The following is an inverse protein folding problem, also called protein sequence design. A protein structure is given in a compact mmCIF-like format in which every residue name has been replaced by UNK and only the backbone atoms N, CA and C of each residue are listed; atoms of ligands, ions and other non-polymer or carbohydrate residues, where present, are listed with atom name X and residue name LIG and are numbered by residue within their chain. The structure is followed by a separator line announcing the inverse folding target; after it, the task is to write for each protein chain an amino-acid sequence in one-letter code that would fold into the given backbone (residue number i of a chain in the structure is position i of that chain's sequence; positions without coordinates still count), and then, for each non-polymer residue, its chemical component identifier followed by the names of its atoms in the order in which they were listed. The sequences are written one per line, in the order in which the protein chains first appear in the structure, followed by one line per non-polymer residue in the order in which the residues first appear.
data_IF_370893121174
#
_entry.id   IF_370893121174
#
_cell.length_a   1.000
_cell.length_b   1.000
_cell.length_c   1.000
_cell.angle_alpha   90.00
_cell.angle_beta   90.00
_cell.angle_gamma   90.00
#
_symmetry.space_group_name_H-M   'P 1'
#
loop_
_entity.id
_entity.type
_entity.pdbx_description
1 polymer ?
#
# COMPACT_ATOMS: atom_id res chain seq x y z
N UNK A 1 -10.89 -6.53 10.69
CA UNK A 1 -11.05 -4.97 9.86
C UNK A 1 -9.55 -4.78 9.46
N UNK A 2 -9.81 -3.64 8.51
CA UNK A 2 -8.17 -3.43 7.94
C UNK A 2 -8.23 -1.46 7.17
N UNK A 3 -6.96 -0.93 7.54
CA UNK A 3 -7.29 0.23 7.53
C UNK A 3 -6.68 0.66 6.14
N UNK A 4 -6.61 1.90 5.62
CA UNK A 4 -6.14 2.38 4.92
C UNK A 4 -6.02 3.99 4.51
N UNK A 5 -5.31 4.82 4.89
CA UNK A 5 -4.94 6.30 4.17
C UNK A 5 -5.00 6.36 3.21
N UNK A 6 -5.22 7.46 2.61
CA UNK A 6 -5.07 8.57 1.78
C UNK A 6 -6.59 9.16 1.31
N UNK A 7 -6.73 9.81 -0.60
CA UNK A 7 -7.98 10.34 -0.81
C UNK A 7 -9.53 9.74 -0.85
N UNK A 8 -9.57 8.53 -1.02
CA UNK A 8 -10.83 7.74 -0.98
C UNK A 8 -11.65 8.04 0.07
N UNK A 9 -11.45 8.14 1.51
CA UNK A 9 -12.07 8.22 2.92
C UNK A 9 -12.48 9.82 2.54
N UNK A 10 -11.77 10.70 1.90
CA UNK A 10 -12.28 12.12 1.55
C UNK A 10 -13.04 12.28 0.72
N UNK A 11 -13.00 11.80 0.04
CA UNK A 11 -13.74 11.83 -1.34
C UNK A 11 -15.17 11.06 -1.41
N UNK A 12 -15.32 10.25 -0.52
CA UNK A 12 -16.49 9.91 -0.46
C UNK A 12 -17.58 10.41 0.96
N UNK A 13 -16.84 10.90 1.66
CA UNK A 13 -17.20 12.11 2.86
C UNK A 13 -17.87 13.25 1.67
N UNK A 14 -16.75 13.67 0.41
CA UNK A 14 -17.05 14.98 -0.32
C UNK A 14 -18.53 14.77 -0.80
N UNK A 15 -18.31 13.03 -1.30
CA UNK A 15 -19.61 12.57 -2.49
C UNK A 15 -21.10 12.59 -1.50
N UNK A 16 -20.73 12.85 -0.24
CA UNK A 16 -21.82 12.50 0.93
C UNK A 16 -21.98 11.33 1.53
N UNK A 17 -21.31 10.63 1.61
CA UNK A 17 -21.54 9.48 2.13
C UNK A 17 -20.62 8.96 3.04
N UNK A 18 -21.17 8.43 4.55
CA UNK A 18 -20.52 7.61 5.70
C UNK A 18 -19.65 6.43 5.31
N UNK A 19 -20.07 5.90 4.65
CA UNK A 19 -20.19 4.08 4.72
C UNK A 19 -20.39 3.51 3.46
N UNK A 20 -19.92 2.49 2.68
CA UNK A 20 -20.93 1.90 1.67
C UNK A 20 -20.62 -0.12 2.11
N UNK A 21 -21.88 -0.58 2.23
CA UNK A 21 -22.15 -1.63 2.87
C UNK A 21 -22.67 -2.51 1.34
N UNK A 22 -21.80 -3.55 1.53
CA UNK A 22 -21.81 -4.68 0.10
C UNK A 22 -22.18 -6.07 0.41
N UNK A 23 -23.74 -6.30 -0.11
CA UNK A 23 -24.20 -7.32 0.16
C UNK A 23 -24.20 -8.13 -1.25
N UNK A 24 -24.53 -9.71 -1.03
CA UNK A 24 -24.62 -10.22 -2.12
C UNK A 24 -23.24 -10.57 -3.15
N UNK A 25 -23.46 -10.54 -4.46
CA UNK A 25 -22.85 -11.43 -5.39
C UNK A 25 -23.23 -10.58 -6.68
N UNK A 26 -22.49 -10.40 -7.36
CA UNK A 26 -22.96 -9.71 -8.64
C UNK A 26 -22.97 -10.71 -9.53
N UNK A 27 -23.61 -10.93 -10.60
CA UNK A 27 -23.14 -12.15 -11.83
C UNK A 27 -22.37 -12.15 -12.29
N UNK A 28 -21.77 -11.06 -13.22
CA UNK A 28 -19.97 -10.69 -14.18
C UNK A 28 -19.40 -9.71 -13.25
N UNK A 29 -18.81 -9.72 -13.34
CA UNK A 29 -17.11 -8.42 -13.01
C UNK A 29 -17.99 -7.19 -13.37
N UNK A 30 -18.29 -6.43 -11.64
CA UNK A 30 -19.00 -5.24 -11.53
C UNK A 30 -18.02 -3.82 -10.96
N UNK A 31 -17.38 -3.10 -10.97
CA UNK A 31 -17.35 -1.75 -10.65
C UNK A 31 -18.71 -0.80 -10.00
N UNK A 32 -18.42 -0.46 -8.81
CA UNK A 32 -18.96 0.47 -8.44
C UNK A 32 -19.01 2.16 -8.35
N UNK A 33 -19.56 2.84 -9.26
CA UNK A 33 -19.38 4.32 -9.73
C UNK A 33 -20.46 5.34 -8.39
N UNK A 34 -19.25 6.17 -7.93
CA UNK A 34 -20.06 7.36 -7.21
C UNK A 34 -19.73 8.51 -7.60
N UNK A 35 -20.30 9.23 -7.97
CA UNK A 35 -20.02 10.55 -8.41
C UNK A 35 -21.52 11.47 -7.90
N UNK A 36 -20.88 11.95 -6.51
CA UNK A 36 -21.57 13.35 -5.22
C UNK A 36 -23.31 12.26 -5.16
N UNK A 37 -24.21 12.70 -5.17
CA UNK A 37 -25.55 12.06 -5.31
C UNK A 37 -25.72 10.67 -6.34
N UNK A 38 -25.05 10.58 -7.61
CA UNK A 38 -25.33 9.47 -8.85
C UNK A 38 -24.31 8.29 -7.87
N UNK A 39 -24.78 6.97 -8.06
CA UNK A 39 -24.23 5.77 -7.93
C UNK A 39 -24.31 4.65 -8.45
N UNK A 40 -24.07 4.30 -9.46
CA UNK A 40 -24.40 3.33 -10.52
C UNK A 40 -23.27 1.71 -10.32
N UNK A 41 -23.63 0.65 -10.35
CA UNK A 41 -22.94 -0.44 -10.74
C UNK A 41 -23.32 -0.70 -11.97
N UNK A 42 -21.37 -0.82 -12.63
CA UNK A 42 -21.03 -0.61 -14.08
C UNK A 42 -20.82 -2.09 -14.26
N UNK A 43 -20.30 -2.58 -15.59
CA UNK A 43 -19.77 -3.75 -15.53
C UNK A 43 -18.05 -3.43 -15.42
N UNK A 44 -17.39 -4.35 -15.24
CA UNK A 44 -16.60 -4.29 -15.05
C UNK A 44 -15.46 -5.28 -15.85
N UNK A 45 -16.11 -5.95 -16.79
CA UNK A 45 -15.45 -7.10 -17.38
C UNK A 45 -14.23 -7.16 -17.94
N UNK A 46 -13.72 -5.68 -18.51
CA UNK A 46 -12.92 -5.22 -19.39
C UNK A 46 -11.55 -4.92 -18.35
N UNK A 47 -12.12 -4.52 -16.87
CA UNK A 47 -10.93 -4.58 -16.00
C UNK A 47 -10.66 -5.58 -15.34
N UNK A 48 -11.53 -6.78 -15.44
CA UNK A 48 -11.46 -8.18 -14.94
C UNK A 48 -9.35 -8.82 -15.64
N UNK A 49 -8.47 -9.00 -14.17
CA UNK A 49 -7.69 -9.68 -15.24
C UNK A 49 -6.56 -8.40 -15.70
N UNK A 50 -7.13 -7.21 -15.21
CA UNK A 50 -6.07 -5.74 -14.95
C UNK A 50 -5.25 -5.72 -13.62
N UNK A 51 -4.27 -5.12 -13.49
CA UNK A 51 -3.33 -5.03 -12.01
C UNK A 51 -4.20 -3.44 -11.67
N UNK A 52 -4.44 -3.16 -10.18
CA UNK A 52 -5.06 -2.72 -9.58
C UNK A 52 -4.55 -0.68 -9.75
N UNK A 53 -3.09 -1.06 -11.03
CA UNK A 53 -2.62 0.55 -10.95
C UNK A 53 -3.46 0.91 -12.93
N UNK A 54 -3.71 -0.17 -13.59
CA UNK A 54 -4.29 -0.42 -15.06
C UNK A 54 -5.83 -0.02 -14.61
N UNK A 55 -6.19 -0.51 -14.02
CA UNK A 55 -8.03 -0.14 -13.16
C UNK A 55 -7.90 1.28 -12.96
N UNK A 56 -7.38 1.91 -11.88
CA UNK A 56 -7.34 3.36 -11.71
C UNK A 56 -7.28 3.68 -13.25
N UNK A 57 -6.18 3.68 -13.99
CA UNK A 57 -6.07 4.79 -15.06
C UNK A 57 -6.51 4.26 -16.23
N UNK A 58 -7.73 3.34 -16.73
CA UNK A 58 -8.51 2.88 -17.45
C UNK A 58 -9.78 4.12 -16.62
N UNK A 59 -10.53 3.79 -15.55
CA UNK A 59 -11.58 4.49 -14.97
C UNK A 59 -11.70 5.89 -14.97
N UNK A 60 -10.04 5.99 -14.75
CA UNK A 60 -9.64 7.97 -14.62
C UNK A 60 -9.80 8.43 -16.28
N UNK A 61 -9.37 7.38 -17.15
CA UNK A 61 -9.33 8.02 -18.90
C UNK A 61 -10.77 7.64 -19.43
N UNK A 62 -11.77 6.68 -18.86
CA UNK A 62 -13.06 7.08 -19.48
C UNK A 62 -13.69 7.55 -18.90
N UNK A 63 -13.31 8.22 -17.43
CA UNK A 63 -14.13 10.02 -17.00
C UNK A 63 -13.50 11.21 -17.42
N UNK A 64 -12.38 10.82 -18.04
CA UNK A 64 -11.28 12.16 -17.84
C UNK A 64 -10.96 13.01 -16.73
N UNK A 65 -10.99 12.03 -15.52
CA UNK A 65 -10.36 12.78 -14.36
C UNK A 65 -9.93 12.28 -13.60
N UNK A 66 -8.30 12.62 -13.41
CA UNK A 66 -7.43 12.64 -12.64
C UNK A 66 -7.27 12.58 -10.96
N UNK A 67 -8.92 13.34 -10.22
CA UNK A 67 -9.04 13.28 -9.37
C UNK A 67 -10.43 12.02 -8.63
N UNK A 68 -10.36 11.07 -9.82
CA UNK A 68 -11.50 9.84 -9.29
C UNK A 68 -9.97 9.09 -8.52
N UNK A 69 -10.53 8.57 -7.51
CA UNK A 69 -9.96 7.54 -6.35
C UNK A 69 -10.64 6.33 -6.70
N UNK A 70 -9.73 5.29 -6.38
CA UNK A 70 -10.72 3.83 -6.76
C UNK A 70 -9.55 3.14 -5.51
N UNK A 71 -10.96 2.29 -4.48
CA UNK A 71 -10.72 1.08 -4.27
C UNK A 71 -10.68 -0.03 -4.67
N UNK A 72 -9.59 -0.85 -5.46
CA UNK A 72 -9.52 -1.96 -6.29
C UNK A 72 -8.85 -3.21 -6.10
N UNK A 73 -9.06 -4.21 -6.24
CA UNK A 73 -8.60 -5.59 -6.10
C UNK A 73 -7.73 -5.64 -7.90
N UNK A 74 -6.29 -6.72 -7.77
CA UNK A 74 -5.87 -7.02 -8.57
C UNK A 74 -5.99 -8.14 -8.86
N UNK A 75 -5.56 -9.12 -9.59
CA UNK A 75 -5.52 -10.45 -10.15
C UNK A 75 -5.51 -11.13 -8.65
N UNK A 76 -5.05 -11.22 -7.76
CA UNK A 76 -5.15 -11.60 -6.49
C UNK A 76 -5.99 -12.04 -5.84
N UNK A 77 -7.13 -10.76 -5.78
CA UNK A 77 -8.52 -10.80 -4.96
C UNK A 77 -9.28 -11.42 -6.23
N UNK A 78 -8.93 -11.47 -7.39
CA UNK A 78 -10.22 -11.84 -7.94
C UNK A 78 -9.69 -13.84 -8.24
N UNK A 79 -8.53 -13.92 -7.68
CA UNK A 79 -7.95 -15.56 -8.01
C UNK A 79 -8.47 -15.91 -6.35
N UNK A 80 -9.16 -15.39 -5.67
CA UNK A 80 -9.49 -15.61 -4.49
C UNK A 80 -8.22 -15.88 -3.46
N UNK A 81 -7.19 -15.22 -3.53
CA UNK A 81 -5.61 -15.66 -2.54
C UNK A 81 -6.08 -15.74 -1.44
N UNK A 82 -5.62 -15.94 -0.15
CA UNK A 82 -5.84 -15.67 1.06
C UNK A 82 -5.11 -14.44 1.67
N UNK A 83 -3.95 -14.14 0.94
CA UNK A 83 -3.22 -12.48 1.17
C UNK A 83 -3.59 -11.96 0.48
N UNK A 84 -4.79 -11.78 -0.54
CA UNK A 84 -5.23 -10.70 -1.22
C UNK A 84 -6.16 -9.59 -0.55
N UNK A 85 -5.27 -8.05 -1.25
CA UNK A 85 -5.62 -7.41 -0.34
C UNK A 85 -6.45 -6.64 -1.18
N UNK A 86 -7.24 -5.13 -1.16
CA UNK A 86 -7.70 -4.10 -1.85
C UNK A 86 -6.42 -2.51 -1.44
N UNK A 87 -6.38 -2.58 -2.34
CA UNK A 87 -5.45 -1.19 -2.92
C UNK A 87 -6.16 0.25 -3.50
N UNK A 88 -5.70 1.58 -2.66
CA UNK A 88 -6.67 2.21 -2.91
C UNK A 88 -5.22 3.33 -4.04
N UNK A 89 -5.90 3.83 -4.93
CA UNK A 89 -5.20 4.04 -5.77
C UNK A 89 -4.01 3.32 -6.81
N UNK A 90 -2.25 3.64 -6.11
CA UNK A 90 -1.34 2.89 -6.89
C UNK A 90 -0.65 2.53 -5.27
N UNK A 91 -1.09 2.48 -4.28
CA UNK A 91 0.26 1.99 -2.72
C UNK A 91 -0.23 2.12 -1.57
N UNK A 92 -1.86 2.43 -1.68
CA UNK A 92 -2.12 1.96 0.04
C UNK A 92 -3.13 1.79 -0.16
N UNK A 93 -2.92 0.03 1.15
CA UNK A 93 -3.09 -1.03 1.26
C UNK A 93 -4.25 -1.11 2.18
N UNK A 94 -5.59 -1.75 1.77
CA UNK A 94 -6.38 -2.54 2.94
C UNK A 94 -5.55 -4.10 3.04
N UNK A 95 -4.38 -4.19 3.53
CA UNK A 95 -3.35 -5.44 3.56
C UNK A 95 -3.92 -6.62 3.92
N UNK A 96 -4.57 -6.76 5.47
CA UNK A 96 -4.54 -7.81 6.02
C UNK A 96 -6.11 -8.52 6.12
N UNK A 97 -6.28 -9.29 6.28
CA UNK A 97 -7.28 -10.09 6.60
C UNK A 97 -8.54 -10.53 5.15
N UNK A 98 -7.96 -10.80 4.22
CA UNK A 98 -7.55 -11.59 3.06
C UNK A 98 -9.19 -10.60 2.32
N UNK A 99 -9.03 -9.32 2.87
CA UNK A 99 -10.16 -8.57 1.69
C UNK A 99 -10.70 -8.30 0.87
N UNK A 100 -9.31 -8.63 -0.10
CA UNK A 100 -9.13 -8.58 -1.33
C UNK A 100 -10.38 -9.51 -2.51
N UNK A 101 -9.91 -11.13 -1.35
CA UNK A 101 -10.28 -12.18 -1.90
C UNK A 101 -12.08 -12.09 -1.63
N UNK A 102 -12.43 -11.17 -0.71
CA UNK A 102 -13.51 -11.16 0.17
C UNK A 102 -14.80 -10.57 -1.18
N UNK A 103 -13.46 -9.39 -1.70
CA UNK A 103 -13.99 -8.38 -2.96
C UNK A 103 -14.56 -8.93 -4.09
N UNK A 104 -13.46 -10.29 -4.71
CA UNK A 104 -13.31 -10.32 -5.87
C UNK A 104 -14.30 -11.90 -5.92
N UNK A 105 -14.58 -12.69 -4.22
CA UNK A 105 -15.86 -13.40 -4.65
C UNK A 105 -17.42 -13.23 -4.69
N UNK A 106 -17.14 -11.58 -4.89
CA UNK A 106 -18.36 -10.81 -4.96
C UNK A 106 -18.65 -10.31 -6.63
N UNK A 107 -17.35 -10.43 -6.81
CA UNK A 107 -17.44 -9.82 -8.74
C UNK A 107 -17.35 -9.05 -8.47
N UNK A 108 -16.89 -8.12 -7.22
CA UNK A 108 -16.87 -6.64 -7.31
C UNK A 108 -15.41 -6.60 -7.54
N UNK A 109 -14.69 -5.56 -8.75
CA UNK A 109 -13.38 -5.34 -9.12
C UNK A 109 -13.15 -3.74 -8.15
N UNK A 110 -13.42 -2.99 -8.81
CA UNK A 110 -13.08 -1.66 -8.11
C UNK A 110 -14.89 -0.78 -7.33
N UNK A 111 -14.24 0.29 -6.59
CA UNK A 111 -15.09 1.31 -5.84
C UNK A 111 -14.41 2.36 -6.89
N UNK A 112 -14.60 3.65 -7.12
CA UNK A 112 -14.72 4.67 -8.01
C UNK A 112 -15.60 6.01 -7.46
N UNK A 113 -14.53 6.30 -6.56
CA UNK A 113 -15.37 7.78 -6.16
C UNK A 113 -14.78 9.15 -6.81
N UNK A 114 -15.52 9.74 -6.85
CA UNK A 114 -15.13 11.54 -7.40
C UNK A 114 -16.54 12.62 -6.19
N UNK A 115 -15.98 13.26 -5.38
CA UNK A 115 -16.87 14.06 -4.47
C UNK A 115 -16.19 15.82 -4.59
N UNK A 116 -17.59 16.25 -4.86
CA UNK A 116 -17.39 17.92 -4.84
C UNK A 116 -18.08 18.32 -3.85
N UNK A 117 -18.33 17.61 -3.01
CA UNK A 117 -19.07 18.82 -1.49
C UNK A 117 -18.17 18.92 -0.54
N UNK A 118 -18.31 19.47 0.18
CA UNK A 118 -17.75 19.97 1.45
C UNK A 118 -18.43 19.31 3.26
N UNK A 119 -17.55 19.50 3.69
CA UNK A 119 -17.65 18.58 4.91
C UNK A 119 -18.29 19.88 5.57
N UNK A 120 -19.39 19.60 6.84
CA UNK A 120 -19.60 20.42 7.26
C UNK A 120 -19.21 19.92 9.17
N UNK A 121 -18.57 20.94 9.65
CA UNK A 121 -18.18 21.07 11.18
C UNK A 121 -19.08 21.80 11.88
N UNK A 122 -19.38 21.63 12.95
CA UNK A 122 -20.64 22.34 14.24
C UNK A 122 -20.23 23.95 14.69
N UNK A 123 -18.78 23.59 14.59
CA UNK A 123 -18.22 24.60 15.11
C UNK A 123 -16.91 25.12 14.12
N UNK A 124 -16.40 25.94 12.91
CA UNK A 124 -15.46 25.99 11.98
C UNK A 124 -14.51 26.70 12.57
N UNK A 125 -14.69 27.87 13.69
CA UNK A 125 -13.73 28.50 14.09
C UNK A 125 -12.77 27.86 15.49
N UNK A 126 -13.79 26.88 16.13
CA UNK A 126 -13.31 26.14 17.51
C UNK A 126 -12.87 24.58 16.63
N UNK A 127 -13.03 24.46 15.46
CA UNK A 127 -12.05 23.13 14.82
C UNK A 127 -10.67 23.71 14.67
N UNK A 128 -11.29 24.66 13.64
CA UNK A 128 -9.54 24.75 13.05
C UNK A 128 -8.55 25.52 14.03
N UNK A 129 -9.07 26.04 15.55
CA UNK A 129 -7.94 26.16 16.41
C UNK A 129 -7.67 24.68 17.05
N UNK A 130 -8.41 24.53 17.06
CA UNK A 130 -8.19 22.63 17.97
C UNK A 130 -7.21 21.68 16.64
N UNK A 131 -7.30 22.03 14.94
CA UNK A 131 -6.22 21.47 14.31
C UNK A 131 -4.47 22.50 14.61
N UNK A 132 -4.95 23.58 14.56
CA UNK A 132 -3.70 24.27 14.33
C UNK A 132 -2.71 24.17 15.79
N UNK A 133 -3.48 23.96 16.62
CA UNK A 133 -2.98 23.19 17.96
C UNK A 133 -1.87 21.57 17.60
N UNK A 134 -2.91 21.03 17.49
CA UNK A 134 -2.65 19.49 16.90
C UNK A 134 -1.68 19.35 16.05
N UNK A 135 -1.59 20.48 15.32
CA UNK A 135 -0.47 20.75 14.04
C UNK A 135 0.94 20.92 14.49
N UNK A 136 0.71 21.94 15.50
CA UNK A 136 1.86 22.74 16.12
C UNK A 136 2.22 21.30 17.00
N UNK A 137 1.67 20.58 18.02
CA UNK A 137 1.89 19.14 18.76
C UNK A 137 3.12 18.47 18.09
N UNK A 138 2.41 18.11 16.91
CA UNK A 138 3.13 17.27 16.22
C UNK A 138 4.58 17.47 15.49
N UNK A 139 4.20 18.93 14.71
CA UNK A 139 5.48 19.03 13.91
C UNK A 139 6.32 19.79 14.62
N UNK A 140 6.37 19.78 15.85
CA UNK A 140 7.40 20.56 16.65
C UNK A 140 8.56 19.31 17.05
N UNK A 141 7.93 17.82 17.01
CA UNK A 141 8.36 16.55 17.65
C UNK A 141 9.82 16.13 16.69
N UNK A 142 10.80 16.37 17.29
CA UNK A 142 11.93 15.12 16.63
C UNK A 142 11.57 14.17 15.75
N UNK A 143 10.62 13.57 16.40
CA UNK A 143 10.18 11.89 16.02
C UNK A 143 9.61 12.22 14.50
N UNK A 144 8.93 13.46 14.32
CA UNK A 144 8.52 13.86 13.29
C UNK A 144 9.22 14.11 12.37
N UNK A 145 9.95 15.20 12.21
CA UNK A 145 10.80 15.94 11.28
C UNK A 145 12.46 14.46 10.83
N UNK A 146 12.60 14.43 11.74
CA UNK A 146 14.06 13.54 11.88
C UNK A 146 14.04 12.21 11.42
N UNK A 147 12.83 11.23 11.66
CA UNK A 147 12.76 10.61 11.42
C UNK A 147 11.67 9.85 10.28
N UNK A 148 10.71 10.09 10.90
CA UNK A 148 9.31 10.42 9.55
C UNK A 148 9.51 10.92 8.57
N UNK A 149 9.49 12.34 8.35
CA UNK A 149 9.40 12.95 7.30
C UNK A 149 10.85 13.00 6.12
N UNK A 150 12.06 12.13 7.17
CA UNK A 150 13.41 11.58 6.21
C UNK A 150 12.98 10.85 6.06
N UNK A 151 13.27 9.38 6.90
CA UNK A 151 13.09 7.52 6.26
C UNK A 151 11.67 7.46 6.36
N UNK A 152 10.55 7.55 6.69
CA UNK A 152 9.49 6.97 6.93
C UNK A 152 9.83 6.17 7.69
N UNK A 153 8.49 5.24 7.92
CA UNK A 153 8.71 3.60 8.86
C UNK A 153 9.43 3.12 8.81
N UNK A 154 10.71 2.94 7.26
CA UNK A 154 11.62 1.96 6.96
C UNK A 154 13.12 2.71 8.00
N UNK A 155 12.94 3.79 8.61
CA UNK A 155 14.03 4.01 9.50
C UNK A 155 14.25 3.60 10.48
N UNK A 156 13.32 3.21 11.40
CA UNK A 156 13.05 2.50 12.49
C UNK A 156 13.97 1.09 12.48
N UNK A 157 14.77 0.76 11.21
CA UNK A 157 15.26 -0.58 11.31
C UNK A 157 16.40 -0.89 11.89
N UNK A 158 17.93 0.51 12.54
CA UNK A 158 18.62 -0.09 12.86
C UNK A 158 18.00 -0.21 14.51
N UNK A 159 16.78 0.84 15.22
CA UNK A 159 16.48 0.71 15.97
C UNK A 159 16.02 -0.77 16.27
N UNK A 160 15.26 -1.61 15.25
CA UNK A 160 14.88 -2.70 15.45
C UNK A 160 15.61 -3.87 15.64
N UNK A 161 17.03 -3.66 15.07
CA UNK A 161 17.90 -4.72 15.70
C UNK A 161 18.57 -5.04 16.46
N UNK A 162 18.65 -3.45 17.03
CA UNK A 162 19.45 -2.73 18.56
C UNK A 162 18.69 -3.56 19.52
N UNK A 163 16.99 -3.64 19.53
CA UNK A 163 16.28 -3.83 20.52
C UNK A 163 15.81 -5.10 20.62
N UNK A 164 15.00 -5.53 19.67
CA UNK A 164 14.27 -6.64 19.76
C UNK A 164 14.27 -7.60 18.25
N UNK A 165 15.47 -7.19 17.46
CA UNK A 165 15.23 -8.36 16.63
C UNK A 165 14.97 -8.25 14.84
N UNK A 166 15.50 -8.39 14.02
CA UNK A 166 15.14 -8.17 12.66
C UNK A 166 14.91 -9.07 12.40
N UNK A 167 13.74 -10.49 11.26
CA UNK A 167 13.45 -11.23 10.68
C UNK A 167 14.35 -11.75 9.52
N UNK A 168 15.27 -12.28 9.82
CA UNK A 168 16.42 -13.46 8.97
C UNK A 168 16.08 -14.60 8.68
N UNK A 169 16.02 -14.91 6.82
CA UNK A 169 15.64 -16.35 6.71
C UNK A 169 14.44 -16.79 7.27
N UNK A 170 13.43 -16.75 6.95
CA UNK A 170 11.98 -17.11 7.62
C UNK A 170 12.47 -17.35 9.26
N UNK A 171 12.84 -15.85 10.00
CA UNK A 171 13.13 -16.26 11.55
C UNK A 171 13.89 -17.30 11.79
N UNK A 172 14.72 -18.04 10.68
CA UNK A 172 15.84 -18.31 11.66
C UNK A 172 16.80 -17.91 12.50
N UNK A 173 17.16 -16.50 11.89
CA UNK A 173 17.47 -15.78 12.71
C UNK A 173 17.13 -14.32 13.26
N UNK A 174 17.33 -13.81 14.27
CA UNK A 174 17.15 -12.67 14.41
C UNK A 174 17.92 -10.78 14.04
N UNK A 175 18.81 -11.21 13.92
CA UNK A 175 20.27 -10.79 13.61
C UNK A 175 20.14 -10.72 12.43
N UNK A 176 20.65 -9.25 11.62
CA UNK A 176 21.18 -9.36 10.67
C UNK A 176 22.61 -9.39 10.00
N UNK A 177 23.31 -10.07 9.21
CA UNK A 177 24.80 -10.18 8.85
C UNK A 177 24.40 -8.58 8.63
N UNK A 178 25.76 -8.12 9.08
CA UNK A 178 26.72 -7.04 8.62
C UNK A 178 26.35 -6.53 7.45
N UNK A 179 27.25 -7.25 6.56
CA UNK A 179 27.03 -6.88 4.83
C UNK A 179 25.65 -6.54 4.34
N UNK A 180 24.43 -7.70 4.70
CA UNK A 180 23.33 -7.24 4.79
C UNK A 180 22.55 -6.03 4.75
N UNK A 181 22.58 -5.84 6.56
CA UNK A 181 22.44 -4.59 7.11
C UNK A 181 23.12 -3.36 6.68
N UNK A 182 24.09 -3.37 5.88
CA UNK A 182 24.71 -2.19 5.11
C UNK A 182 24.22 -1.96 3.78
N UNK A 183 24.11 -3.13 2.80
CA UNK A 183 23.11 -3.09 1.78
C UNK A 183 21.69 -2.81 1.26
N UNK A 184 21.04 -2.89 2.59
CA UNK A 184 19.59 -2.49 2.27
C UNK A 184 19.82 -1.10 3.67
N UNK A 185 20.89 -0.25 4.12
CA UNK A 185 20.81 1.24 4.32
C UNK A 185 19.41 2.05 3.95
N UNK A 186 19.00 2.02 4.68
CA UNK A 186 17.29 3.12 4.49
C UNK A 186 17.90 4.59 4.56
N UNK A 187 19.19 5.18 4.84
CA UNK A 187 19.51 6.46 4.25
C UNK A 187 20.10 6.54 2.92
N UNK A 188 21.31 5.20 2.79
CA UNK A 188 21.70 5.06 1.27
C UNK A 188 20.09 4.65 0.24
N UNK A 189 19.22 4.55 0.44
CA UNK A 189 17.88 3.98 -0.26
C UNK A 189 17.27 5.27 -0.60
N UNK A 190 17.21 6.17 0.64
CA UNK A 190 16.17 7.16 0.13
C UNK A 190 17.18 8.46 -0.86
N UNK A 191 18.58 8.74 -0.25
CA UNK A 191 19.96 9.17 -1.48
C UNK A 191 19.60 8.86 -2.81
N UNK A 192 19.35 7.25 -2.56
CA UNK A 192 19.67 7.28 -4.51
C UNK A 192 18.34 7.15 -5.07
N UNK A 193 17.31 6.91 -4.72
CA UNK A 193 16.37 6.55 -5.13
C UNK A 193 14.84 7.04 -4.96
N UNK A 194 15.02 8.06 -3.64
CA UNK A 194 13.52 8.75 -3.74
C UNK A 194 13.77 10.01 -4.41
N UNK A 195 12.76 10.34 -4.94
CA UNK A 195 12.10 11.86 -5.91
C UNK A 195 11.43 12.72 -5.44
N UNK A 196 10.93 12.09 -3.88
CA UNK A 196 10.11 13.56 -3.23
C UNK A 196 9.54 12.67 -2.00
N UNK A 197 8.69 13.89 -0.87
CA UNK A 197 7.95 12.91 0.15
C UNK A 197 6.22 13.09 -0.78
N UNK A 198 5.81 12.33 -0.30
CA UNK A 198 4.17 12.46 -0.28
C UNK A 198 3.32 12.29 1.25
N UNK A 199 2.45 13.18 0.88
CA UNK A 199 1.76 13.02 2.07
C UNK A 199 0.00 13.21 1.73
N UNK A 200 -0.72 12.93 2.71
CA UNK A 200 -2.32 12.69 2.43
C UNK A 200 -3.36 13.58 3.25
N UNK A 201 -4.37 14.35 2.64
CA UNK A 201 -5.03 15.17 3.23
C UNK A 201 -5.14 15.18 4.10
N UNK A 202 -4.91 16.36 5.16
CA UNK A 202 -4.59 16.38 6.40
C UNK A 202 -3.70 15.75 7.46
N UNK A 203 -2.75 15.42 6.76
CA UNK A 203 -1.34 14.88 7.62
C UNK A 203 -0.34 15.61 7.26
N UNK A 204 -0.35 15.93 8.73
CA UNK A 204 0.99 16.98 8.94
C UNK A 204 2.70 16.26 8.98
N UNK A 205 2.36 15.25 8.56
CA UNK A 205 3.37 14.36 8.94
C UNK A 205 4.19 14.07 7.70
N UNK A 206 3.26 13.24 6.61
CA UNK A 206 3.86 13.00 5.45
C UNK A 206 4.96 12.15 5.20
N UNK A 207 5.04 10.83 5.82
CA UNK A 207 6.14 10.03 5.86
C UNK A 207 6.05 9.15 4.79
N UNK A 208 5.17 9.43 3.66
CA UNK A 208 5.32 8.33 1.95
C UNK A 208 6.16 9.19 1.45
N UNK A 209 6.59 8.68 0.42
CA UNK A 209 7.64 8.57 -0.36
C UNK A 209 7.39 8.41 -2.04
N UNK A 210 7.89 9.08 -2.86
CA UNK A 210 7.75 8.88 -4.22
C UNK A 210 9.47 8.26 -4.65
N UNK A 211 9.18 6.69 -5.21
CA UNK A 211 11.08 6.44 -5.89
C UNK A 211 10.67 6.33 -7.03
N UNK A 212 11.87 6.40 -7.26
CA UNK A 212 12.50 5.88 -9.18
C UNK A 212 13.49 4.91 -9.05
N UNK A 213 14.07 3.84 -9.63
CA UNK A 213 14.98 2.97 -10.57
C UNK A 213 15.60 3.56 -11.81
N UNK A 214 16.87 4.34 -12.03
CA UNK A 214 17.12 4.38 -13.22
C UNK A 214 17.94 3.86 -13.55
N UNK A 215 18.63 2.50 -12.72
CA UNK A 215 19.45 1.53 -13.97
C UNK A 215 19.55 0.32 -12.73
N UNK A 216 19.95 -0.48 -13.20
CA UNK A 216 19.69 -2.22 -12.79
C UNK A 216 18.47 -2.73 -13.38
N UNK A 217 18.15 -4.08 -13.05
CA UNK A 217 17.17 -4.88 -13.76
C UNK A 217 15.60 -3.84 -13.49
N UNK A 218 15.44 -3.09 -12.89
CA UNK A 218 13.98 -2.85 -12.73
C UNK A 218 14.13 -0.81 -12.61
N UNK A 219 15.12 -0.81 -13.40
CA UNK A 219 15.15 0.32 -14.48
C UNK A 219 13.71 1.16 -14.99
N UNK A 220 13.15 2.03 -15.04
CA UNK A 220 12.06 2.64 -15.09
C UNK A 220 11.00 2.44 -14.04
N UNK A 221 11.24 1.55 -13.35
CA UNK A 221 10.37 1.63 -11.90
C UNK A 221 9.84 3.22 -11.14
N UNK A 222 8.69 3.42 -11.31
CA UNK A 222 8.59 4.69 -10.63
C UNK A 222 7.08 4.20 -9.80
N UNK A 223 7.35 4.35 -8.34
CA UNK A 223 5.98 3.52 -7.62
C UNK A 223 6.11 4.28 -6.28
N UNK A 224 4.91 4.88 -5.64
CA UNK A 224 4.95 5.28 -3.91
C UNK A 224 5.50 4.15 -2.74
N UNK A 225 6.24 5.01 -2.08
CA UNK A 225 7.12 4.29 -0.96
C UNK A 225 6.52 3.31 -0.27
N UNK A 226 7.27 2.01 0.01
CA UNK A 226 6.82 0.87 0.96
C UNK A 226 7.02 1.26 2.69
N UNK A 227 6.36 0.61 3.19
CA UNK A 227 6.60 0.77 4.89
C UNK A 227 7.93 -0.48 5.39
N UNK A 228 7.96 0.19 6.63
CA UNK A 228 9.08 -1.19 7.48
C UNK A 228 9.01 -2.74 6.86
N UNK A 229 7.65 -2.91 7.03
CA UNK A 229 6.97 -4.09 6.64
C UNK A 229 7.09 -4.72 5.71
N UNK A 230 7.59 -4.22 4.38
CA UNK A 230 8.21 -4.79 3.09
C UNK A 230 9.26 -4.86 3.46
N UNK A 231 10.30 -4.23 3.46
CA UNK A 231 11.67 -4.14 4.23
C UNK A 231 11.53 -5.46 4.91
N UNK A 232 11.11 -5.95 6.04
CA UNK A 232 11.43 -6.85 7.17
C UNK A 232 10.74 -8.26 6.16
N UNK A 233 9.98 -8.21 5.51
CA UNK A 233 9.32 -9.34 4.79
C UNK A 233 9.64 -9.93 3.61
N UNK A 234 10.00 -8.98 2.76
CA UNK A 234 9.95 -9.02 1.59
C UNK A 234 11.98 -8.79 1.12
N UNK A 235 12.25 -8.19 2.27
CA UNK A 235 13.80 -8.21 1.80
C UNK A 235 14.53 -9.16 3.33
N UNK A 236 14.32 -8.55 3.94
CA UNK A 236 15.46 -9.32 5.14
C UNK A 236 15.17 -11.37 5.16
N UNK A 237 13.30 -11.12 5.54
CA UNK A 237 13.28 -12.76 6.07
C UNK A 237 13.16 -13.27 4.63
N UNK A 238 13.74 -13.22 3.25
CA UNK A 238 14.14 -13.58 1.91
C UNK A 238 15.99 -13.70 2.01
N UNK A 239 16.22 -13.24 2.71
CA UNK A 239 17.68 -13.09 2.88
C UNK A 239 17.89 -11.90 1.48
N UNK A 240 17.69 -11.36 0.97
CA UNK A 240 18.01 -10.84 -0.36
C UNK A 240 18.94 -9.15 0.28
N UNK A 241 20.06 -8.88 -0.91
CA UNK A 241 20.76 -7.93 -0.95
C UNK A 241 20.91 -6.84 -1.77
N UNK A 242 20.01 -7.18 -2.78
CA UNK A 242 19.89 -6.16 -3.78
C UNK A 242 18.85 -5.00 -2.97
N UNK A 243 19.01 -3.70 -2.88
CA UNK A 243 18.02 -2.86 -1.95
C UNK A 243 16.95 -2.25 -3.37
N UNK A 244 17.32 -2.92 -4.55
CA UNK A 244 16.00 -2.16 -5.70
C UNK A 244 15.10 -3.41 -5.62
N UNK A 245 15.35 -4.81 -5.35
CA UNK A 245 14.29 -5.78 -5.44
C UNK A 245 13.25 -5.51 -4.33
N UNK A 246 13.78 -4.95 -3.46
CA UNK A 246 12.36 -4.56 -2.08
C UNK A 246 11.34 -3.50 -2.95
N UNK A 247 11.57 -2.41 -3.73
CA UNK A 247 11.04 -1.55 -4.47
C UNK A 247 9.98 -2.49 -5.51
N UNK A 248 10.83 -2.87 -6.22
CA UNK A 248 9.87 -3.81 -7.23
C UNK A 248 8.79 -4.62 -6.59
N UNK A 249 9.34 -5.28 -5.81
CA UNK A 249 8.19 -6.41 -5.21
C UNK A 249 6.76 -5.73 -4.30
N UNK A 250 7.41 -4.83 -3.31
CA UNK A 250 6.34 -3.77 -3.10
C UNK A 250 5.36 -3.06 -4.31
N UNK A 251 6.00 -2.99 -5.13
CA UNK A 251 5.40 -2.22 -6.64
C UNK A 251 4.43 -3.59 -6.89
N UNK A 252 4.79 -4.17 -7.39
CA UNK A 252 4.44 -5.99 -7.61
C UNK A 252 3.23 -6.10 -6.90
N UNK A 253 3.34 -6.41 -5.51
CA UNK A 253 2.71 -6.66 -4.47
C UNK A 253 1.49 -5.24 -4.64
N UNK A 254 1.63 -4.32 -4.65
CA UNK A 254 0.29 -3.06 -5.04
C UNK A 254 -0.20 -3.63 -6.27
N UNK A 255 0.18 -4.17 -7.30
CA UNK A 255 -0.08 -4.09 -8.92
C UNK A 255 -0.89 -5.56 -8.83
N UNK A 256 -0.59 -6.61 -7.88
CA UNK A 256 -1.35 -7.48 -7.75
C UNK A 256 -2.70 -7.65 -6.88
N UNK A 257 -2.30 -6.12 -6.20
CA UNK A 257 -3.22 -6.65 -5.05
C UNK A 257 -3.35 -7.46 -4.06
N UNK A 258 -1.70 -8.03 -3.38
CA UNK A 258 -1.69 -8.95 -2.54
C UNK A 258 -0.74 -8.36 -1.30
N UNK A 259 -0.99 -8.90 -0.33
CA UNK A 259 -0.66 -8.39 0.99
C UNK A 259 1.19 -8.88 1.03
N UNK A 260 1.64 -7.76 1.62
CA UNK A 260 3.13 -8.13 1.33
C UNK A 260 3.87 -8.70 2.67
N UNK A 261 3.16 -9.07 3.78
CA UNK A 261 3.60 -9.48 4.76
C UNK A 261 3.31 -11.35 4.20
N UNK A 262 1.99 -11.30 3.42
CA UNK A 262 1.44 -12.21 3.29
C UNK A 262 2.01 -13.46 2.03
N UNK A 263 2.70 -12.44 1.58
CA UNK A 263 3.92 -12.71 0.11
C UNK A 263 5.16 -13.14 0.80
N UNK A 264 5.34 -12.30 1.67
CA UNK A 264 7.19 -12.36 2.15
C UNK A 264 6.82 -13.31 3.13
N UNK A 265 5.81 -14.20 3.66
CA UNK A 265 5.54 -15.14 4.69
C UNK A 265 5.82 -16.09 4.01
N UNK A 266 4.95 -16.30 3.06
CA UNK A 266 4.63 -17.83 2.19
C UNK A 266 6.00 -17.87 1.80
N UNK A 267 6.40 -16.97 0.86
CA UNK A 267 8.03 -16.96 0.08
C UNK A 267 8.78 -17.81 1.02
N UNK A 268 9.45 -17.12 2.18
CA UNK A 268 10.12 -17.75 3.07
C UNK A 268 9.75 -18.65 3.84
N UNK A 269 8.40 -19.35 3.89
CA UNK A 269 8.37 -20.51 4.63
C UNK A 269 8.96 -21.47 3.36
N UNK A 270 8.66 -20.62 1.98
CA UNK A 270 8.74 -22.46 1.08
C UNK A 270 10.04 -22.61 0.35
N UNK A 271 10.50 -20.92 0.83
CA UNK A 271 12.49 -20.93 0.93
C UNK A 271 13.04 -21.45 2.11
N UNK A 272 12.67 -22.14 2.86
CA UNK A 272 12.75 -22.62 4.24
C UNK A 272 12.27 -24.33 4.34
N UNK A 273 11.31 -24.46 3.58
CA UNK A 273 10.98 -26.15 3.33
C UNK A 273 12.05 -26.84 2.18
N UNK A 274 12.37 -26.05 0.83
CA UNK A 274 13.55 -25.82 -0.02
C UNK A 274 14.88 -26.42 0.06
N UNK A 275 15.10 -25.38 1.64
CA UNK A 275 16.44 -25.65 2.30
C UNK A 275 16.49 -27.13 3.04
N UNK A 276 15.40 -27.37 3.62
CA UNK A 276 14.91 -28.45 4.18
C UNK A 276 14.62 -29.65 3.50
N UNK A 277 14.45 -29.72 1.86
CA UNK A 277 14.31 -31.24 0.99
C UNK A 277 12.68 -31.26 1.17
N UNK A 278 12.36 -30.41 2.23
CA UNK A 278 10.60 -30.73 1.99
C UNK A 278 9.59 -30.77 0.88
N UNK A 279 9.94 -29.51 0.13
CA UNK A 279 9.99 -28.85 -1.52
C UNK A 279 11.03 -28.77 -1.82
N UNK A 280 10.65 -29.35 -3.25
CA UNK A 280 12.08 -29.90 -4.58
C UNK A 280 11.76 -29.02 -5.17
N UNK A 281 12.65 -28.98 -6.46
CA UNK A 281 12.38 -27.97 -7.70
C UNK A 281 11.83 -28.38 -8.46
N UNK A 282 11.00 -29.70 -8.59
CA UNK A 282 9.70 -29.90 -9.22
C UNK A 282 8.41 -29.67 -9.17
N UNK A 283 8.38 -29.23 -7.46
CA UNK A 283 7.50 -29.19 -7.08
C UNK A 283 7.01 -27.49 -7.06
#
# INVERSE_FOLDING_TARGET
SSNCDSRFGGELKYAGYDSIIIEGKAHTPVYLWIRDGCVEIRDASYLWGKTTWETLDIIRREHRDENIHTLSIGPAGENLVRGACIIQDRGRAMGRCGLGGIMGSKNLKAIAVRGSGAIQVADPARFMKAVDNFRAMITTKSRTKDALQRLGTPGILATKQKVCGVPYKNFQFLTLPEDLFQSINVDNLMDNYKVGGVSYPGCAIGCSRYFRIDKGPYAGLKTEGFQFEVLATLQTKLGIYDPTFMIKANAYCNQMGLDVDMAGGAIAWAMECYQRGILKKSD
#
